data_IF_167532890750
#
_entry.id   IF_167532890750
#
_cell.length_a   1.000
_cell.length_b   1.000
_cell.length_c   1.000
_cell.angle_alpha   90.00
_cell.angle_beta   90.00
_cell.angle_gamma   90.00
#
_symmetry.space_group_name_H-M   'P 1'
#
loop_
_entity.id
_entity.type
_entity.pdbx_description
1 polymer ?
#
# COMPACT_ATOMS: atom_id res chain seq x y z
N UNK A 1 8.68 25.97 8.44
CA UNK A 1 7.44 25.59 8.65
C UNK A 1 8.08 24.00 8.85
N UNK A 2 7.88 23.30 10.34
CA UNK A 2 7.57 22.20 10.29
C UNK A 2 7.15 21.04 9.72
N UNK A 3 7.95 20.13 8.63
CA UNK A 3 7.01 18.82 8.08
C UNK A 3 6.04 18.30 9.03
N UNK A 4 4.93 18.25 8.38
CA UNK A 4 3.77 17.49 9.39
C UNK A 4 4.15 15.85 9.50
N UNK A 5 4.67 14.81 8.54
CA UNK A 5 5.58 13.80 8.13
C UNK A 5 6.87 13.62 8.75
N UNK A 6 7.81 13.47 9.74
CA UNK A 6 9.17 13.09 9.63
C UNK A 6 9.67 11.73 9.72
N UNK A 7 11.22 11.18 8.94
CA UNK A 7 11.40 10.26 9.28
C UNK A 7 12.56 10.67 9.78
N UNK A 8 12.90 9.19 10.88
CA UNK A 8 13.70 8.73 11.99
C UNK A 8 14.73 7.36 11.35
N UNK A 9 15.60 7.39 10.63
CA UNK A 9 16.29 6.42 10.62
C UNK A 9 16.99 5.79 11.59
N UNK A 10 16.11 4.13 12.38
CA UNK A 10 17.10 3.89 13.51
C UNK A 10 18.42 3.19 13.08
N UNK A 11 18.46 2.11 12.08
CA UNK A 11 19.34 1.40 11.62
C UNK A 11 19.21 1.02 10.49
N UNK A 12 20.75 0.30 9.68
CA UNK A 12 20.77 -0.09 8.31
C UNK A 12 21.05 -1.56 8.60
N UNK A 13 21.10 -2.25 7.81
CA UNK A 13 21.09 -4.19 8.37
C UNK A 13 22.56 -4.05 7.64
N UNK A 14 24.02 -4.57 7.76
CA UNK A 14 25.00 -4.16 7.50
C UNK A 14 24.94 -4.87 6.05
N UNK A 15 23.95 -6.54 5.75
CA UNK A 15 24.15 -7.31 4.78
C UNK A 15 22.98 -6.82 4.01
N UNK A 16 22.45 -6.27 3.78
CA UNK A 16 21.52 -5.51 2.52
C UNK A 16 21.17 -4.02 2.89
N UNK A 17 20.44 -3.42 1.84
CA UNK A 17 19.84 -1.89 2.05
C UNK A 17 19.00 -2.20 2.79
N UNK A 18 18.43 -2.97 3.34
CA UNK A 18 16.94 -2.87 4.55
C UNK A 18 17.47 -1.93 5.49
N UNK A 19 15.71 -1.01 5.83
CA UNK A 19 16.18 0.36 7.07
C UNK A 19 15.05 -0.57 7.93
N UNK A 20 15.72 0.26 9.27
CA UNK A 20 14.58 0.54 10.20
C UNK A 20 14.56 1.56 10.63
N UNK A 21 13.45 2.14 10.82
CA UNK A 21 13.16 3.45 10.77
C UNK A 21 11.69 3.37 11.63
N UNK A 22 11.37 5.06 11.91
CA UNK A 22 10.18 5.66 12.24
C UNK A 22 9.73 6.63 11.33
N UNK A 23 7.88 6.52 11.13
CA UNK A 23 7.58 7.47 10.11
C UNK A 23 6.62 8.40 11.75
N UNK A 24 7.07 9.81 12.06
CA UNK A 24 6.48 10.44 12.42
C UNK A 24 5.38 11.22 12.01
N UNK A 25 4.24 10.78 12.29
CA UNK A 25 3.07 11.77 11.94
C UNK A 25 1.98 12.49 12.64
N UNK A 26 0.85 13.35 12.70
CA UNK A 26 0.14 14.20 13.08
C UNK A 26 -1.02 12.95 14.24
N UNK A 27 -1.39 11.81 13.51
CA UNK A 27 -2.29 10.78 14.34
C UNK A 27 -1.21 9.62 14.94
N UNK A 28 0.41 9.59 14.96
CA UNK A 28 0.80 8.49 15.64
C UNK A 28 2.47 8.46 15.03
N UNK A 29 3.02 7.38 15.50
CA UNK A 29 4.42 6.81 15.06
C UNK A 29 4.02 5.36 14.36
N UNK A 30 4.84 5.30 12.89
CA UNK A 30 4.52 4.35 12.40
C UNK A 30 5.70 3.57 12.48
N UNK A 31 6.11 2.44 12.82
CA UNK A 31 7.35 1.62 12.72
C UNK A 31 7.74 1.32 11.51
N UNK A 32 8.72 1.17 11.02
CA UNK A 32 9.03 0.53 9.62
C UNK A 32 10.66 -0.35 9.65
N UNK A 33 10.10 -1.43 8.81
CA UNK A 33 9.39 -1.27 7.28
C UNK A 33 7.84 -1.63 8.00
N UNK A 34 7.33 -1.26 6.94
CA UNK A 34 5.30 -1.43 7.67
C UNK A 34 4.67 -2.14 6.64
N UNK A 35 3.80 -3.08 6.67
CA UNK A 35 2.76 -2.87 5.59
C UNK A 35 1.14 -2.29 6.11
N UNK A 36 0.51 -1.82 5.33
CA UNK A 36 -0.66 -1.09 5.06
C UNK A 36 -1.69 -1.51 4.76
N UNK A 37 -2.81 -1.84 5.56
CA UNK A 37 -4.17 -2.48 5.27
C UNK A 37 -4.94 -1.68 4.42
N UNK A 38 -5.48 -2.19 3.03
CA UNK A 38 -6.37 -1.37 2.04
C UNK A 38 -7.83 -0.99 2.61
N UNK A 39 -7.99 0.04 3.18
CA UNK A 39 -9.33 0.84 3.12
C UNK A 39 -10.22 1.32 2.02
N UNK A 40 -10.50 0.96 1.07
CA UNK A 40 -11.05 1.24 -0.35
C UNK A 40 -12.02 2.52 0.20
N UNK A 41 -13.02 2.19 0.83
CA UNK A 41 -14.20 3.19 1.28
C UNK A 41 -14.46 3.53 2.76
N UNK A 42 -13.10 3.84 3.08
CA UNK A 42 -13.16 4.76 4.23
C UNK A 42 -13.54 3.44 5.34
N UNK A 43 -12.96 1.95 4.71
CA UNK A 43 -13.05 0.79 5.79
C UNK A 43 -11.99 -0.01 4.74
N UNK A 44 -11.38 -1.31 5.99
CA UNK A 44 -11.02 -1.99 5.09
C UNK A 44 -12.19 -3.04 5.59
N UNK A 45 -12.04 -3.83 4.21
CA UNK A 45 -13.53 -4.44 4.09
C UNK A 45 -13.33 -5.71 5.12
N UNK A 46 -14.65 -6.00 5.64
CA UNK A 46 -14.86 -6.67 6.75
C UNK A 46 -14.35 -6.54 7.91
N UNK A 47 -13.91 -5.42 8.59
CA UNK A 47 -12.85 -5.42 9.56
C UNK A 47 -13.70 -4.09 10.53
N UNK A 48 -13.98 -3.86 11.65
CA UNK A 48 -13.90 -2.98 12.51
C UNK A 48 -12.73 -1.92 12.74
N UNK A 49 -12.31 -0.52 12.96
CA UNK A 49 -11.38 0.23 13.40
C UNK A 49 -10.93 -0.96 14.84
N UNK A 50 -11.80 -1.09 15.82
CA UNK A 50 -11.49 -2.24 16.63
C UNK A 50 -10.19 -3.20 16.46
N UNK A 51 -10.98 -4.24 16.10
CA UNK A 51 -10.17 -5.03 15.42
C UNK A 51 -8.65 -5.11 14.48
N UNK A 52 -8.54 -3.82 13.82
CA UNK A 52 -7.59 -3.64 12.90
C UNK A 52 -6.46 -2.94 13.92
N UNK A 53 -6.85 -2.37 15.12
CA UNK A 53 -6.38 -1.91 16.28
C UNK A 53 -5.62 -3.27 17.35
N UNK A 54 -6.35 -3.99 18.21
CA UNK A 54 -6.35 -4.87 18.60
C UNK A 54 -5.68 -6.45 18.07
N UNK A 55 -6.51 -6.70 17.14
CA UNK A 55 -5.56 -8.20 16.42
C UNK A 55 -5.08 -7.95 15.87
N UNK A 56 -5.47 -7.12 14.27
CA UNK A 56 -4.33 -6.95 14.00
C UNK A 56 -3.17 -6.26 14.26
N UNK A 57 -3.52 -5.29 14.99
CA UNK A 57 -2.07 -4.18 15.57
C UNK A 57 -1.71 -3.64 14.32
N UNK A 58 -2.55 -3.25 13.22
CA UNK A 58 -2.34 -1.82 11.75
C UNK A 58 -2.10 -0.67 12.88
N UNK A 59 -1.26 -0.15 12.37
CA UNK A 59 -0.80 1.19 12.65
C UNK A 59 -0.71 2.20 11.76
N UNK A 60 -0.86 1.90 10.65
CA UNK A 60 -1.86 3.00 9.75
C UNK A 60 -2.42 2.05 9.02
N UNK A 61 -3.37 2.59 7.91
CA UNK A 61 -4.07 2.12 6.84
C UNK A 61 -4.19 3.22 5.61
N UNK A 62 -4.52 2.77 4.13
CA UNK A 62 -4.60 3.15 3.17
C UNK A 62 -6.39 3.15 2.57
N UNK A 63 -6.73 4.59 2.40
CA UNK A 63 -7.67 5.30 1.63
C UNK A 63 -7.76 5.18 0.41
N UNK A 64 -8.59 5.20 -0.31
CA UNK A 64 -8.66 5.39 -1.96
C UNK A 64 -9.49 7.00 -2.34
N UNK A 65 -8.63 7.93 -2.79
CA UNK A 65 -9.37 9.23 -2.98
C UNK A 65 -10.30 9.22 -4.53
N UNK A 66 -9.62 8.35 -5.63
CA UNK A 66 -10.70 7.81 -6.74
C UNK A 66 -12.33 7.45 -5.81
N UNK A 67 -12.21 6.36 -4.87
CA UNK A 67 -13.49 5.79 -4.74
C UNK A 67 -14.05 7.05 -3.49
N UNK A 68 -13.56 7.49 -2.98
CA UNK A 68 -14.12 8.72 -2.02
C UNK A 68 -14.40 9.72 -2.48
N UNK A 69 -13.96 10.14 -3.72
CA UNK A 69 -13.95 11.11 -4.06
C UNK A 69 -15.81 10.82 -4.89
N UNK A 70 -15.71 9.83 -5.54
CA UNK A 70 -16.81 9.19 -6.07
C UNK A 70 -18.16 9.28 -5.02
N UNK A 71 -17.79 8.43 -4.34
CA UNK A 71 -18.53 8.11 -2.69
C UNK A 71 -18.17 7.92 -1.38
N UNK A 72 -18.73 8.66 -0.28
CA UNK A 72 -19.65 9.38 -0.24
C UNK A 72 -19.56 11.20 -1.29
N UNK A 73 -18.31 10.93 -1.25
CA UNK A 73 -18.16 12.80 -1.52
C UNK A 73 -17.33 13.34 -0.87
N UNK A 74 -16.21 13.97 -1.17
CA UNK A 74 -15.25 14.81 -0.29
C UNK A 74 -15.38 15.83 0.81
N UNK A 75 -17.06 16.54 -0.11
CA UNK A 75 -17.16 17.33 0.81
C UNK A 75 -18.15 16.94 2.10
N UNK A 76 -18.56 15.96 1.96
CA UNK A 76 -19.24 15.04 2.96
C UNK A 76 -18.04 15.07 4.16
N UNK A 77 -17.10 13.94 4.01
CA UNK A 77 -16.32 13.63 4.53
C UNK A 77 -15.35 14.75 5.31
N UNK A 78 -15.04 15.98 4.79
CA UNK A 78 -15.02 17.06 5.37
C UNK A 78 -15.68 17.72 5.94
N UNK A 79 -16.93 17.88 6.04
CA UNK A 79 -18.05 18.20 7.01
C UNK A 79 -18.33 17.22 8.06
N UNK A 80 -17.97 15.75 8.22
CA UNK A 80 -18.06 15.13 9.03
C UNK A 80 -16.50 15.13 10.06
N UNK A 81 -15.86 16.15 9.61
CA UNK A 81 -14.39 15.92 10.37
C UNK A 81 -13.07 15.37 10.12
N UNK A 82 -13.15 15.27 8.85
CA UNK A 82 -11.81 13.81 8.22
C UNK A 82 -11.98 12.48 7.70
N UNK A 83 -11.40 11.68 7.49
CA UNK A 83 -11.49 10.29 7.39
C UNK A 83 -11.57 9.57 9.18
N UNK A 84 -10.57 10.13 9.42
CA UNK A 84 -10.37 10.07 10.81
C UNK A 84 -11.45 9.52 11.84
N UNK A 85 -12.49 10.88 11.84
CA UNK A 85 -13.45 11.09 12.56
C UNK A 85 -14.78 10.31 11.72
N UNK A 86 -14.94 10.43 10.44
CA UNK A 86 -15.27 9.48 10.05
C UNK A 86 -15.89 8.19 9.60
N UNK A 87 -14.96 7.44 9.87
CA UNK A 87 -14.58 6.08 9.80
C UNK A 87 -14.04 5.48 11.42
N UNK A 88 -14.49 6.51 12.42
CA UNK A 88 -14.05 6.15 13.80
C UNK A 88 -12.21 5.45 14.01
N UNK A 89 -11.66 5.87 12.85
CA UNK A 89 -9.89 5.84 12.98
C UNK A 89 -9.21 6.91 13.38
N UNK A 90 -8.71 6.29 14.81
CA UNK A 90 -7.67 7.69 15.16
C UNK A 90 -5.97 7.34 15.33
N UNK A 91 -5.47 6.45 13.96
CA UNK A 91 -4.05 6.16 13.72
C UNK A 91 -3.33 6.89 12.27
N UNK A 92 -2.24 6.67 12.01
CA UNK A 92 -2.31 7.49 10.40
C UNK A 92 -2.85 6.73 9.65
N UNK A 93 -3.72 7.88 8.49
CA UNK A 93 -3.84 7.30 7.27
C UNK A 93 -3.11 8.04 6.33
N UNK A 94 -2.61 7.23 5.01
CA UNK A 94 -2.05 7.67 3.61
C UNK A 94 -3.20 7.23 2.88
N UNK A 95 -3.28 8.30 1.73
CA UNK A 95 -4.88 8.15 0.35
C UNK A 95 -3.32 8.38 -0.42
N UNK A 96 -3.88 7.54 -1.21
CA UNK A 96 -3.03 7.39 -2.53
C UNK A 96 -4.01 8.55 -3.58
N UNK A 97 -3.37 9.21 -4.92
CA UNK A 97 -3.58 10.37 -5.61
C UNK A 97 -4.62 9.85 -6.29
N UNK A 98 -5.48 8.63 -6.25
CA UNK A 98 -6.77 8.20 -7.36
C UNK A 98 -6.38 7.50 -8.59
N UNK A 99 -5.00 8.25 -9.12
CA UNK A 99 -4.53 8.16 -10.55
C UNK A 99 -4.37 6.82 -10.88
N UNK A 100 -4.09 5.37 -10.22
CA UNK A 100 -4.00 4.30 -10.63
C UNK A 100 -5.96 3.79 -10.76
N UNK A 101 -6.49 4.38 -9.97
CA UNK A 101 -8.11 3.40 -10.39
C UNK A 101 -8.81 4.39 -11.53
N UNK A 102 -8.61 5.47 -11.95
CA UNK A 102 -8.92 6.40 -12.82
C UNK A 102 -8.18 5.50 -14.30
N UNK A 103 -7.15 4.91 -13.98
CA UNK A 103 -6.01 4.28 -14.98
C UNK A 103 -6.69 2.80 -14.88
N UNK A 104 -7.20 2.48 -14.38
CA UNK A 104 -7.42 0.85 -14.32
C UNK A 104 -9.23 0.69 -14.56
N UNK A 105 -10.46 1.62 -13.67
CA UNK A 105 -11.61 1.67 -14.09
C UNK A 105 -12.43 1.80 -14.88
N UNK A 106 -11.64 3.43 -15.49
CA UNK A 106 -12.47 4.27 -16.27
C UNK A 106 -12.34 3.31 -18.06
N UNK A 107 -13.09 2.83 -18.66
CA UNK A 107 -13.27 2.75 -19.83
C UNK A 107 -12.59 3.16 -21.00
N UNK A 108 -13.08 4.34 -20.96
CA UNK A 108 -13.14 5.64 -21.70
C UNK A 108 -12.44 7.09 -20.78
N UNK A 109 -10.93 7.49 -20.99
CA UNK A 109 -10.36 8.23 -20.43
C UNK A 109 -9.20 8.89 -21.30
N UNK A 110 -9.07 10.61 -21.18
CA UNK A 110 -8.56 11.26 -22.26
C UNK A 110 -7.53 11.66 -21.07
N UNK A 111 -6.13 11.40 -21.59
CA UNK A 111 -4.86 12.21 -20.98
C UNK A 111 -4.50 13.59 -21.51
N UNK A 112 -4.34 14.46 -20.84
CA UNK A 112 -4.18 16.21 -21.50
C UNK A 112 -2.80 16.55 -20.20
N UNK A 113 -2.04 17.62 -21.04
CA UNK A 113 -1.56 17.89 -19.86
C UNK A 113 -2.24 18.88 -18.75
N UNK A 114 -3.46 19.26 -18.94
CA UNK A 114 -4.27 19.84 -17.66
C UNK A 114 -4.60 18.93 -16.80
N UNK A 115 -4.88 17.16 -17.13
CA UNK A 115 -5.54 16.00 -16.39
C UNK A 115 -6.08 15.06 -17.26
N UNK A 116 -6.57 14.38 -16.21
CA UNK A 116 -7.61 13.44 -16.85
C UNK A 116 -9.41 13.02 -16.96
N UNK A 117 -9.34 13.17 -18.05
CA UNK A 117 -11.01 13.27 -18.46
C UNK A 117 -11.21 11.56 -18.24
N UNK A 118 -12.76 11.64 -17.24
CA UNK A 118 -12.65 9.95 -17.46
C UNK A 118 -14.40 9.91 -17.25
N UNK A 119 -14.99 8.60 -17.03
CA UNK A 119 -16.19 8.61 -16.88
C UNK A 119 -16.57 7.64 -15.57
N UNK A 120 -17.24 8.03 -14.54
CA UNK A 120 -17.54 7.25 -13.38
C UNK A 120 -17.81 6.07 -13.68
N UNK A 121 -17.22 4.89 -12.89
CA UNK A 121 -17.78 3.63 -12.69
C UNK A 121 -19.03 2.99 -11.80
N UNK A 122 -19.66 4.26 -11.22
CA UNK A 122 -20.99 4.07 -10.69
C UNK A 122 -21.89 4.57 -11.63
N UNK A 123 -21.70 5.57 -12.10
CA UNK A 123 -23.03 6.35 -12.79
C UNK A 123 -22.73 6.67 -14.31
N UNK A 124 -21.61 6.68 -15.02
CA UNK A 124 -21.35 7.15 -16.17
C UNK A 124 -20.98 8.48 -16.26
N UNK A 125 -21.38 9.50 -15.07
CA UNK A 125 -20.86 10.85 -14.88
C UNK A 125 -19.10 11.21 -15.34
N UNK A 126 -19.24 12.28 -16.44
CA UNK A 126 -18.04 12.53 -17.28
C UNK A 126 -17.44 13.40 -15.59
N UNK A 127 -15.79 13.31 -15.44
CA UNK A 127 -15.24 13.94 -14.79
C UNK A 127 -14.14 14.30 -14.88
N UNK A 128 -13.60 15.07 -14.35
CA UNK A 128 -12.30 15.78 -15.00
C UNK A 128 -11.25 15.66 -13.29
N UNK A 129 -10.28 14.70 -13.31
CA UNK A 129 -8.95 15.06 -12.30
C UNK A 129 -8.16 15.92 -12.50
N UNK A 130 -7.76 16.99 -12.26
CA UNK A 130 -6.68 18.15 -12.28
C UNK A 130 -5.40 17.73 -11.10
N UNK A 131 -3.87 17.98 -11.19
CA UNK A 131 -3.53 18.26 -9.92
C UNK A 131 -3.97 18.63 -8.23
N UNK A 132 -4.33 20.01 -9.72
CA UNK A 132 -5.16 20.98 -8.11
C UNK A 132 -7.06 20.33 -7.58
N UNK A 133 -7.44 19.81 -8.30
CA UNK A 133 -8.40 19.14 -7.83
C UNK A 133 -8.37 18.20 -6.92
N UNK A 134 -7.43 17.18 -7.38
CA UNK A 134 -7.27 16.15 -6.50
C UNK A 134 -6.56 16.92 -4.96
N UNK A 135 -5.44 17.92 -4.93
CA UNK A 135 -5.12 18.18 -4.00
C UNK A 135 -6.25 18.87 -3.09
N UNK A 136 -7.31 19.98 -4.01
CA UNK A 136 -8.28 19.76 -2.86
C UNK A 136 -9.21 18.59 -2.26
N UNK A 137 -9.24 17.31 -2.89
CA UNK A 137 -10.30 16.18 -2.30
C UNK A 137 -9.27 15.51 -1.31
N UNK A 138 -7.92 15.74 -1.46
CA UNK A 138 -7.15 14.89 -0.33
C UNK A 138 -7.10 15.89 0.70
N UNK A 139 -6.93 17.55 1.07
CA UNK A 139 -7.04 18.37 2.25
C UNK A 139 -8.46 17.96 2.85
N UNK A 140 -9.52 17.79 1.94
CA UNK A 140 -10.99 17.86 1.95
C UNK A 140 -10.94 16.18 3.31
N UNK A 141 -10.37 15.15 2.58
CA UNK A 141 -10.19 14.15 3.11
C UNK A 141 -9.55 13.80 4.47
N UNK A 142 -8.04 14.83 4.71
CA UNK A 142 -7.43 14.90 5.83
C UNK A 142 -6.66 13.79 6.34
N UNK A 143 -6.24 13.15 5.38
CA UNK A 143 -4.90 12.11 5.61
C UNK A 143 -3.58 12.64 6.10
N UNK A 144 -3.03 12.10 6.95
CA UNK A 144 -1.52 12.30 7.25
C UNK A 144 -0.73 12.24 6.31
N UNK A 145 -0.70 11.37 5.38
CA UNK A 145 0.46 11.33 3.98
C UNK A 145 -1.04 11.71 2.85
N UNK A 146 -0.47 12.44 1.76
CA UNK A 146 -1.18 12.29 0.68
C UNK A 146 0.02 12.04 -0.46
N UNK A 147 -0.94 11.77 -1.81
CA UNK A 147 0.03 11.46 -2.91
C UNK A 147 -0.10 12.62 -4.21
N UNK A 148 0.45 12.50 -4.80
CA UNK A 148 0.81 13.61 -6.14
C UNK A 148 0.30 12.90 -6.79
N UNK A 149 -0.87 13.34 -7.52
CA UNK A 149 -1.24 12.81 -8.88
C UNK A 149 -0.74 12.85 -9.85
N UNK A 150 -0.58 11.41 -10.34
CA UNK A 150 0.51 10.67 -11.12
C UNK A 150 -0.30 10.14 -12.78
N UNK A 151 0.30 9.81 -13.42
CA UNK A 151 0.08 8.69 -15.13
C UNK A 151 0.56 7.43 -14.32
N UNK A 152 0.09 6.33 -14.40
CA UNK A 152 0.31 4.77 -13.90
C UNK A 152 0.63 3.99 -15.31
N UNK A 153 1.67 4.19 -16.00
CA UNK A 153 2.27 3.38 -17.41
C UNK A 153 1.67 1.93 -17.01
N UNK A 154 0.48 1.64 -18.40
CA UNK A 154 0.43 -0.03 -17.94
C UNK A 154 1.75 -0.42 -18.82
N UNK A 155 1.60 -2.00 -18.24
CA UNK A 155 2.95 -3.30 -19.01
C UNK A 155 2.65 -4.25 -19.63
N UNK A 156 3.07 -4.39 -20.88
CA UNK A 156 4.19 -3.97 -21.19
C UNK A 156 3.61 -1.73 -21.70
N UNK A 157 4.81 -1.14 -21.86
CA UNK A 157 4.79 0.34 -22.20
C UNK A 157 5.99 0.49 -23.18
N UNK A 158 6.25 1.46 -24.71
CA UNK A 158 7.32 1.41 -25.35
C UNK A 158 7.96 2.72 -24.34
N UNK A 159 9.00 2.85 -24.36
CA UNK A 159 10.18 3.37 -24.14
C UNK A 159 9.37 5.34 -24.08
N UNK A 160 9.05 5.45 -25.37
CA UNK A 160 8.45 6.85 -25.55
C UNK A 160 7.40 7.13 -24.88
N UNK A 161 6.30 6.57 -24.52
CA UNK A 161 5.36 6.50 -24.11
C UNK A 161 5.33 6.81 -22.55
N UNK A 162 6.19 5.79 -22.26
CA UNK A 162 6.81 5.99 -20.88
C UNK A 162 7.23 7.35 -20.25
N UNK A 163 8.27 7.57 -21.07
CA UNK A 163 9.02 9.10 -21.15
C UNK A 163 8.07 10.16 -21.05
N UNK A 164 7.01 10.36 -21.88
CA UNK A 164 5.90 11.37 -21.97
C UNK A 164 4.87 11.45 -20.26
N UNK A 165 4.80 10.40 -20.04
CA UNK A 165 3.96 9.80 -18.98
C UNK A 165 4.75 9.98 -17.94
N UNK A 166 6.06 9.45 -17.46
CA UNK A 166 7.06 10.14 -16.58
C UNK A 166 7.20 11.76 -16.17
N UNK A 167 7.51 12.52 -17.72
CA UNK A 167 7.71 13.74 -17.76
C UNK A 167 6.28 14.79 -17.62
N UNK A 168 4.99 14.31 -18.25
CA UNK A 168 4.28 14.58 -17.48
C UNK A 168 3.81 14.17 -15.64
N UNK A 169 4.20 13.19 -15.00
CA UNK A 169 3.88 13.08 -13.58
C UNK A 169 4.48 14.41 -13.24
N UNK A 170 5.91 14.78 -13.29
CA UNK A 170 7.00 15.32 -12.99
C UNK A 170 6.00 17.07 -12.87
N UNK A 171 5.41 17.09 -13.87
CA UNK A 171 4.93 18.69 -13.99
C UNK A 171 3.51 18.43 -13.04
N UNK A 172 3.12 17.54 -13.02
CA UNK A 172 1.79 16.95 -12.44
C UNK A 172 2.48 17.06 -10.77
N UNK A 173 3.14 16.49 -10.60
CA UNK A 173 3.79 16.71 -9.10
C UNK A 173 3.98 18.37 -8.41
N UNK A 174 4.96 18.57 -9.45
CA UNK A 174 5.43 20.27 -8.95
C UNK A 174 3.89 20.90 -9.01
N UNK A 175 2.73 20.81 -9.91
CA UNK A 175 1.23 21.51 -9.89
C UNK A 175 0.75 20.82 -8.07
N UNK A 176 0.52 20.16 -7.86
CA UNK A 176 0.45 19.40 -6.71
C UNK A 176 0.98 20.17 -5.46
N UNK A 177 1.99 20.43 -5.37
CA UNK A 177 3.33 20.60 -4.75
C UNK A 177 2.58 22.25 -4.52
N UNK A 178 2.50 23.06 -5.50
CA UNK A 178 1.87 24.52 -5.62
C UNK A 178 0.69 24.99 -5.27
N UNK A 179 -0.36 23.55 -5.27
CA UNK A 179 -1.66 23.53 -4.91
C UNK A 179 -1.87 23.01 -3.58
N UNK A 180 -1.43 22.61 -2.79
CA UNK A 180 -1.17 21.56 -1.58
C UNK A 180 -0.91 23.02 -0.60
N UNK A 181 -1.82 23.18 0.43
CA UNK A 181 -1.87 23.76 1.48
C UNK A 181 -2.33 23.43 2.67
N UNK A 182 -2.39 22.37 3.12
CA UNK A 182 -2.19 21.85 4.80
C UNK A 182 -1.48 21.13 4.99
N UNK A 183 -0.06 21.72 5.01
CA UNK A 183 1.02 21.62 4.57
C UNK A 183 1.64 21.43 6.60
N UNK A 184 0.89 22.11 7.45
CA UNK A 184 1.05 21.59 9.32
C UNK A 184 0.39 20.36 9.45
N UNK A 185 -0.75 20.11 8.91
CA UNK A 185 -1.43 18.66 9.16
C UNK A 185 -1.04 17.50 8.11
N UNK A 186 -0.52 17.81 6.86
CA UNK A 186 -0.37 16.73 5.81
C UNK A 186 0.63 16.90 5.32
N UNK A 187 1.03 15.88 4.78
CA UNK A 187 2.61 15.62 3.86
C UNK A 187 2.62 14.82 2.84
N UNK A 188 2.48 15.71 1.73
CA UNK A 188 2.58 15.44 0.14
C UNK A 188 3.81 14.88 -0.52
N UNK A 189 3.29 13.17 -0.42
CA UNK A 189 4.41 12.25 -1.69
C UNK A 189 4.54 12.33 -2.64
N UNK A 190 5.97 12.49 -3.16
CA UNK A 190 6.39 12.57 -4.86
C UNK A 190 5.82 11.35 -4.98
N UNK A 191 5.56 10.88 -6.20
CA UNK A 191 6.00 9.24 -6.70
C UNK A 191 7.27 9.38 -8.36
N UNK A 192 7.74 8.50 -8.20
CA UNK A 192 9.14 8.22 -8.97
C UNK A 192 8.00 7.28 -10.00
N UNK A 193 8.34 7.62 -11.17
CA UNK A 193 7.65 6.77 -12.67
C UNK A 193 8.54 6.47 -13.27
N UNK A 194 8.59 6.07 -14.41
CA UNK A 194 9.84 5.66 -15.18
C UNK A 194 9.84 4.21 -15.69
N UNK A 195 8.46 3.35 -15.19
CA UNK A 195 8.16 1.91 -16.10
C UNK A 195 9.91 1.11 -15.62
N UNK A 196 9.99 0.54 -16.49
CA UNK A 196 11.27 -0.73 -16.75
C UNK A 196 12.22 0.14 -17.39
N UNK A 197 12.39 1.33 -17.08
CA UNK A 197 13.30 1.95 -18.02
C UNK A 197 14.53 2.61 -17.26
N UNK A 198 15.70 2.14 -16.54
CA UNK A 198 16.45 2.66 -15.56
C UNK A 198 16.85 4.68 -15.46
N UNK A 199 16.85 4.95 -17.02
CA UNK A 199 17.31 6.15 -16.88
C UNK A 199 15.73 7.43 -16.53
N UNK A 200 15.40 6.75 -17.14
CA UNK A 200 13.50 7.36 -17.23
C UNK A 200 13.46 7.45 -15.21
N UNK A 201 13.76 6.09 -14.68
CA UNK A 201 13.37 6.29 -13.21
C UNK A 201 14.62 6.87 -12.72
N UNK A 202 15.79 6.56 -12.91
CA UNK A 202 16.77 8.00 -12.16
C UNK A 202 16.30 8.99 -13.25
N UNK A 203 15.46 9.77 -13.91
CA UNK A 203 15.33 11.26 -14.33
C UNK A 203 14.27 11.59 -13.33
N UNK A 204 13.57 10.83 -12.91
CA UNK A 204 12.30 10.95 -12.03
C UNK A 204 12.63 11.08 -10.58
N UNK A 205 13.58 10.10 -10.68
CA UNK A 205 14.04 10.05 -8.97
C UNK A 205 14.80 11.46 -9.04
N UNK A 206 15.26 12.28 -9.70
CA UNK A 206 16.17 13.51 -9.82
C UNK A 206 15.10 14.51 -9.64
N UNK A 207 14.19 14.64 -10.28
CA UNK A 207 13.65 16.10 -10.57
C UNK A 207 12.50 15.97 -9.65
N UNK A 208 12.21 14.74 -8.99
CA UNK A 208 11.07 14.67 -8.04
C UNK A 208 11.72 15.37 -6.44
N UNK A 209 13.37 14.95 -6.19
CA UNK A 209 14.37 15.28 -5.17
C UNK A 209 14.36 16.60 -4.94
N UNK A 210 14.67 17.41 -6.42
CA UNK A 210 15.01 18.57 -6.88
C UNK A 210 13.67 19.58 -6.41
N UNK A 211 12.29 19.16 -6.36
CA UNK A 211 11.47 19.14 -5.72
C UNK A 211 11.15 19.23 -4.37
N UNK A 212 11.66 18.62 -3.81
CA UNK A 212 11.96 18.18 -1.93
C UNK A 212 10.88 17.97 -1.37
N UNK A 213 9.90 16.55 -1.73
CA UNK A 213 8.76 16.14 -0.90
C UNK A 213 9.06 15.57 0.17
N UNK A 214 8.40 15.78 1.66
CA UNK A 214 8.40 14.96 2.54
C UNK A 214 8.74 13.31 2.52
N UNK A 215 8.28 13.03 1.67
CA UNK A 215 8.87 11.36 1.18
C UNK A 215 8.51 10.82 -0.11
N UNK A 216 8.28 9.64 -0.62
CA UNK A 216 8.79 8.97 -1.80
C UNK A 216 8.33 7.89 -2.19
N UNK A 217 7.32 8.04 -3.22
CA UNK A 217 7.44 6.63 -3.31
C UNK A 217 7.45 5.96 -5.24
N UNK A 218 7.65 4.51 -5.07
CA UNK A 218 7.93 4.10 -6.22
C UNK A 218 6.67 3.38 -6.64
N UNK A 219 6.31 3.94 -8.10
CA UNK A 219 5.31 3.71 -9.08
C UNK A 219 5.03 3.33 -10.36
N UNK A 220 4.06 2.40 -10.98
CA UNK A 220 4.59 2.07 -11.84
C UNK A 220 4.96 0.93 -11.92
N UNK A 221 5.07 0.15 -10.96
CA UNK A 221 5.35 -1.54 -10.79
C UNK A 221 4.70 -2.51 -10.07
N UNK A 222 4.91 -3.34 -9.96
CA UNK A 222 3.38 -4.44 -9.56
C UNK A 222 2.34 -4.67 -10.30
N UNK A 223 2.35 -4.27 -11.83
CA UNK A 223 1.44 -4.04 -13.31
C UNK A 223 1.13 -5.06 -13.87
N UNK A 224 1.85 -6.24 -13.41
CA UNK A 224 2.07 -7.04 -13.79
C UNK A 224 3.17 -8.20 -14.84
N UNK A 225 4.65 -7.29 -14.45
CA UNK A 225 5.66 -8.03 -14.93
C UNK A 225 5.95 -8.99 -14.19
N UNK A 226 7.15 -9.56 -15.10
CA UNK A 226 7.62 -10.88 -14.26
C UNK A 226 8.37 -10.53 -13.07
N UNK A 227 8.45 -11.46 -11.72
CA UNK A 227 9.48 -11.32 -10.40
C UNK A 227 10.52 -10.44 -10.63
N UNK A 228 11.00 -11.40 -11.74
CA UNK A 228 12.79 -10.96 -12.26
C UNK A 228 12.62 -9.38 -12.63
N UNK A 229 11.99 -8.85 -12.97
CA UNK A 229 12.08 -7.56 -13.78
C UNK A 229 11.49 -6.29 -13.12
N UNK A 230 10.84 -7.01 -11.83
CA UNK A 230 10.27 -5.91 -10.69
C UNK A 230 11.27 -6.45 -9.97
N UNK A 231 11.90 -6.85 -9.52
CA UNK A 231 12.73 -7.11 -8.72
C UNK A 231 14.04 -6.03 -9.43
N UNK A 232 14.67 -6.07 -10.22
CA UNK A 232 15.83 -5.50 -11.27
C UNK A 232 15.31 -3.67 -11.13
N UNK A 233 14.04 -3.65 -11.34
CA UNK A 233 14.09 -1.87 -10.95
C UNK A 233 13.44 -2.08 -10.14
N UNK A 234 13.07 -2.48 -8.80
CA UNK A 234 12.93 -2.18 -7.41
C UNK A 234 14.30 -1.77 -6.74
N UNK A 235 15.36 -2.60 -7.21
CA UNK A 235 16.61 -2.65 -6.61
C UNK A 235 17.55 -1.68 -7.12
N UNK A 236 17.15 -1.12 -8.27
CA UNK A 236 17.83 -0.11 -9.19
C UNK A 236 16.89 1.21 -8.53
N UNK A 237 15.65 1.91 -8.59
CA UNK A 237 15.13 2.61 -8.11
C UNK A 237 15.05 3.00 -6.59
N UNK A 238 15.18 2.27 -5.93
CA UNK A 238 15.01 2.01 -4.33
C UNK A 238 16.56 3.14 -3.47
N UNK A 239 17.36 2.91 -4.42
CA UNK A 239 18.56 3.64 -3.59
C UNK A 239 18.55 5.24 -4.60
N UNK A 240 17.57 5.52 -5.38
CA UNK A 240 17.87 6.62 -5.60
C UNK A 240 17.29 7.54 -4.66
N UNK A 241 16.51 7.13 -4.07
CA UNK A 241 15.44 7.99 -2.97
C UNK A 241 16.45 8.61 -1.95
N UNK A 242 16.31 9.76 -1.45
CA UNK A 242 17.18 9.94 -0.12
C UNK A 242 16.97 9.27 1.38
N UNK A 243 17.71 9.11 1.81
CA UNK A 243 18.21 8.34 3.12
C UNK A 243 17.15 9.01 4.05
N UNK A 244 17.12 10.32 4.15
CA UNK A 244 16.41 10.86 5.38
C UNK A 244 14.91 10.87 5.39
N UNK A 245 14.24 10.78 3.93
CA UNK A 245 12.59 10.38 4.02
C UNK A 245 12.26 9.17 3.69
N UNK A 246 11.12 8.76 3.90
CA UNK A 246 10.35 7.40 3.85
C UNK A 246 10.36 7.56 2.69
N UNK A 247 10.36 6.37 2.44
CA UNK A 247 10.21 5.36 1.24
C UNK A 247 9.22 4.14 0.72
N UNK A 248 8.38 4.47 0.14
CA UNK A 248 6.78 4.08 -0.55
C UNK A 248 6.63 2.92 -1.69
N UNK A 249 6.53 1.67 -1.29
CA UNK A 249 6.45 0.99 -2.60
C UNK A 249 4.86 0.81 -2.35
N UNK A 250 4.35 1.23 -3.81
CA UNK A 250 3.12 0.52 -4.10
C UNK A 250 2.36 -0.37 -4.51
N UNK A 251 1.15 -0.84 -3.87
CA UNK A 251 0.74 -1.77 -4.35
C UNK A 251 1.05 -2.94 -4.10
N UNK A 252 2.16 -3.43 -3.22
CA UNK A 252 2.87 -4.58 -2.99
C UNK A 252 2.42 -5.77 -2.04
N UNK A 253 2.56 -6.42 -1.62
CA UNK A 253 1.79 -7.36 -0.53
C UNK A 253 1.80 -9.15 -0.61
N UNK A 254 2.73 -9.13 -1.41
CA UNK A 254 2.49 -10.78 -1.20
C UNK A 254 3.63 -11.02 -0.05
N UNK A 255 4.42 -12.33 0.94
CA UNK A 255 5.25 -12.12 1.62
C UNK A 255 6.37 -11.88 0.98
N UNK A 256 6.57 -12.33 0.14
CA UNK A 256 7.96 -12.28 -0.78
C UNK A 256 8.50 -11.07 -1.32
N UNK A 257 7.36 -10.62 -1.99
CA UNK A 257 8.03 -9.04 -2.12
C UNK A 257 7.70 -8.61 -0.77
N UNK A 258 7.39 -8.21 0.02
CA UNK A 258 7.35 -7.33 0.96
C UNK A 258 8.44 -7.60 1.57
N UNK A 259 9.25 -8.71 1.84
CA UNK A 259 10.72 -9.20 2.72
C UNK A 259 11.75 -8.46 1.57
N UNK A 260 11.25 -8.74 -0.27
CA UNK A 260 12.41 -8.30 -1.14
C UNK A 260 12.75 -6.79 -1.15
N UNK A 261 10.97 -5.90 -0.60
CA UNK A 261 10.77 -4.53 -0.42
C UNK A 261 11.53 -4.01 0.79
N UNK A 262 11.91 -4.47 1.37
CA UNK A 262 12.52 -4.37 2.83
C UNK A 262 14.00 -4.51 2.84
N UNK A 263 14.40 -5.35 2.13
CA UNK A 263 15.67 -5.84 1.80
C UNK A 263 16.79 -4.63 0.71
N UNK A 264 15.69 -3.98 -0.19
CA UNK A 264 15.95 -3.11 -0.93
C UNK A 264 15.98 -1.73 -0.42
N UNK A 265 15.39 -1.06 0.58
CA UNK A 265 15.39 -0.65 1.51
C UNK A 265 14.08 0.32 1.33
N UNK A 266 13.10 -0.20 1.19
CA UNK A 266 11.63 -0.23 1.38
C UNK A 266 11.21 0.15 2.30
N UNK A 267 10.43 1.46 2.97
CA UNK A 267 10.18 1.25 4.48
C UNK A 267 8.19 1.50 4.44
N UNK A 268 7.65 1.59 3.70
CA UNK A 268 5.82 1.16 3.55
C UNK A 268 5.68 0.23 2.02
N UNK A 269 4.57 -0.32 2.14
CA UNK A 269 4.00 -1.12 1.43
C UNK A 269 2.19 -1.18 1.54
N UNK A 270 1.61 -1.36 0.77
CA UNK A 270 -0.06 -1.27 0.47
C UNK A 270 -0.42 -2.33 -0.07
N UNK A 271 -1.50 -3.05 0.07
CA UNK A 271 -2.22 -4.35 -0.80
C UNK A 271 -3.32 -4.53 -0.38
N UNK A 272 -4.43 -4.67 -1.46
CA UNK A 272 -5.43 -4.98 -1.22
C UNK A 272 -5.92 -6.55 -0.91
N UNK A 273 -4.51 -7.06 -1.51
CA UNK A 273 -4.52 -8.68 -1.59
C UNK A 273 -5.02 -9.43 -0.19
N UNK A 274 -4.67 -9.22 0.71
CA UNK A 274 -4.62 -9.98 2.29
C UNK A 274 -6.21 -10.04 2.25
N UNK A 275 -6.91 -8.86 2.14
CA UNK A 275 -8.53 -9.01 2.38
C UNK A 275 -9.15 -9.32 1.27
N UNK A 276 -8.95 -9.56 0.10
CA UNK A 276 -9.27 -9.95 -1.25
C UNK A 276 -9.35 -11.41 -1.70
N UNK A 277 -7.99 -12.17 -1.34
CA UNK A 277 -7.67 -13.84 -0.92
C UNK A 277 -8.71 -14.16 0.42
N UNK A 278 -8.91 -13.49 1.23
CA UNK A 278 -9.51 -13.29 2.40
C UNK A 278 -10.91 -13.82 1.72
N UNK A 279 -12.09 -13.28 1.52
CA UNK A 279 -12.98 -13.24 0.72
C UNK A 279 -13.42 -14.11 -0.15
N UNK A 280 -12.45 -14.79 -0.97
CA UNK A 280 -11.85 -15.77 -1.99
C UNK A 280 -11.99 -16.98 -1.04
N UNK A 281 -11.72 -17.05 0.28
CA UNK A 281 -11.45 -18.48 0.95
C UNK A 281 -9.88 -18.99 0.93
N UNK A 282 -8.99 -18.17 0.99
CA UNK A 282 -7.60 -18.34 0.87
C UNK A 282 -7.12 -17.45 1.97
N UNK A 283 -5.97 -18.67 2.69
CA UNK A 283 -5.29 -17.72 3.82
C UNK A 283 -3.65 -17.59 3.62
N UNK A 284 -3.39 -16.94 4.16
CA UNK A 284 -1.97 -17.14 4.05
C UNK A 284 -1.04 -17.85 5.40
N UNK A 285 -0.67 -18.81 5.51
CA UNK A 285 -0.07 -19.36 6.55
C UNK A 285 1.45 -19.65 6.73
N UNK A 286 1.73 -19.87 7.89
CA UNK A 286 3.32 -20.19 7.96
C UNK A 286 3.95 -21.42 6.97
N UNK A 287 3.22 -21.94 6.53
CA UNK A 287 3.91 -22.94 5.64
C UNK A 287 3.33 -23.25 4.05
N UNK A 288 2.38 -21.46 3.66
CA UNK A 288 2.58 -21.32 2.54
C UNK A 288 1.00 -20.92 2.45
N UNK A 289 0.40 -20.53 0.94
CA UNK A 289 -1.07 -20.82 0.68
C UNK A 289 -2.01 -21.57 0.96
N UNK A 290 -2.98 -21.79 1.60
CA UNK A 290 -4.25 -22.62 1.74
C UNK A 290 -5.68 -22.33 1.15
N UNK A 291 -6.08 -22.62 0.36
CA UNK A 291 -7.51 -22.51 -0.01
C UNK A 291 -8.44 -23.43 0.61
N UNK A 292 -9.04 -22.80 1.59
CA UNK A 292 -10.06 -23.29 2.77
C UNK A 292 -11.07 -23.84 2.24
N UNK A 293 -11.75 -23.44 0.94
CA UNK A 293 -12.48 -24.74 0.33
C UNK A 293 -12.55 -25.85 -0.35
N UNK A 294 -11.44 -26.58 -0.52
CA UNK A 294 -10.71 -27.15 -0.61
C UNK A 294 -11.48 -28.69 0.22
N UNK A 295 -11.59 -29.72 -0.09
CA UNK A 295 -12.24 -31.03 0.71
C UNK A 295 -11.71 -31.51 1.43
N UNK A 296 -9.91 -31.68 1.33
CA UNK A 296 -9.16 -31.79 2.60
C UNK A 296 -9.51 -31.30 3.58
N UNK A 297 -10.45 -30.08 3.92
CA UNK A 297 -10.27 -29.07 5.05
C UNK A 297 -11.77 -29.83 5.55
N UNK A 298 -12.71 -30.22 5.18
CA UNK A 298 -13.51 -30.71 5.27
C UNK A 298 -14.12 -31.37 6.97
N UNK A 299 -13.02 -32.71 7.59
CA UNK A 299 -12.62 -32.89 8.40
C UNK A 299 -11.94 -32.43 8.90
N UNK A 300 -10.91 -31.35 8.71
CA UNK A 300 -9.56 -30.52 9.71
C UNK A 300 -9.88 -29.98 10.89
N UNK A 301 -9.85 -30.64 11.87
CA UNK A 301 -10.67 -29.77 13.06
C UNK A 301 -9.14 -29.04 14.25
N UNK A 302 -8.17 -28.99 13.37
CA UNK A 302 -7.02 -28.14 13.55
C UNK A 302 -7.40 -26.59 13.31
N UNK A 303 -6.38 -25.74 13.95
CA UNK A 303 -6.02 -24.66 14.06
C UNK A 303 -5.85 -24.21 12.05
N UNK A 304 -6.08 -22.67 11.99
CA UNK A 304 -5.44 -22.32 10.58
C UNK A 304 -4.64 -22.17 10.33
N UNK A 305 -3.43 -22.00 11.28
CA UNK A 305 -2.25 -22.26 10.90
C UNK A 305 -2.07 -22.59 12.38
N UNK A 306 -0.45 -23.69 12.62
CA UNK A 306 -0.59 -23.58 14.41
C UNK A 306 0.39 -22.83 14.43
N UNK A 307 1.51 -21.59 13.74
CA UNK A 307 2.06 -20.69 14.42
C UNK A 307 1.40 -19.46 14.76
N UNK A 308 0.21 -19.38 14.49
CA UNK A 308 -0.60 -17.87 14.33
C UNK A 308 -1.78 -17.98 15.82
N UNK A 309 -1.04 -16.99 16.11
CA UNK A 309 -2.35 -16.86 17.77
C UNK A 309 -3.20 -15.51 17.62
N UNK A 310 -3.50 -15.38 16.36
CA UNK A 310 -4.53 -14.78 15.68
C UNK A 310 -6.07 -14.85 16.39
N UNK A 311 -7.20 -14.18 16.62
CA UNK A 311 -8.50 -14.13 17.15
C UNK A 311 -9.24 -15.69 16.49
N UNK A 312 -8.70 -15.64 14.73
CA UNK A 312 -9.33 -16.71 14.15
C UNK A 312 -8.92 -17.88 14.53
N UNK A 313 -7.32 -18.49 14.43
CA UNK A 313 -6.46 -19.53 14.99
C UNK A 313 -6.37 -19.96 16.24
N UNK A 314 -7.03 -18.59 17.45
CA UNK A 314 -7.24 -19.37 18.76
C UNK A 314 -8.39 -20.23 18.96
N UNK A 315 -9.85 -19.60 18.13
CA UNK A 315 -11.00 -19.66 18.53
C UNK A 315 -11.94 -21.14 17.20
N UNK A 316 -11.29 -21.06 16.28
CA UNK A 316 -11.91 -21.55 14.91
C UNK A 316 -10.76 -22.54 14.53
N UNK A 317 -11.73 -23.82 13.64
CA UNK A 317 -10.42 -25.10 13.04
C UNK A 317 -10.98 -24.68 11.83
N UNK A 318 -10.27 -25.10 10.75
CA UNK A 318 -10.51 -25.33 9.47
C UNK A 318 -11.78 -25.60 8.69
N UNK A 319 -11.88 -26.57 9.20
CA UNK A 319 -13.75 -27.19 9.02
C UNK A 319 -14.67 -26.28 9.03
N UNK A 320 -14.05 -25.53 10.16
CA UNK A 320 -15.77 -24.61 10.59
C UNK A 320 -15.41 -23.38 9.20
N UNK A 321 -13.89 -22.97 9.11
CA UNK A 321 -13.32 -21.72 8.32
C UNK A 321 -14.39 -21.81 6.93
N UNK A 322 -14.19 -23.42 6.42
CA UNK A 322 -14.86 -23.98 5.17
C UNK A 322 -16.13 -23.71 5.06
N UNK A 323 -16.46 -24.17 5.97
CA UNK A 323 -17.95 -24.36 6.25
C UNK A 323 -18.63 -22.93 6.06
N UNK A 324 -18.18 -22.22 6.70
CA UNK A 324 -18.17 -20.78 6.41
C UNK A 324 -18.39 -19.92 5.23
N UNK A 325 -16.69 -20.57 4.87
CA UNK A 325 -16.95 -19.83 3.24
C UNK A 325 -17.54 -20.34 2.46
N UNK A 326 -17.96 -21.73 1.89
CA UNK A 326 -18.84 -22.82 0.95
C UNK A 326 -19.95 -21.84 1.42
N UNK A 327 -20.53 -21.84 2.50
CA UNK A 327 -22.35 -20.96 2.78
C UNK A 327 -21.99 -19.57 2.19
N UNK A 328 -21.08 -19.23 1.70
CA UNK A 328 -20.62 -17.76 1.35
C UNK A 328 -21.20 -16.53 3.03
N UNK A 329 -20.85 -17.26 4.32
CA UNK A 329 -21.21 -16.10 5.05
C UNK A 329 -20.29 -15.35 5.64
N UNK A 330 -20.48 -14.26 5.79
CA UNK A 330 -19.96 -12.78 6.02
C UNK A 330 -18.79 -13.26 7.01
N UNK A 331 -19.32 -13.71 8.07
CA UNK A 331 -18.22 -14.40 9.15
C UNK A 331 -16.80 -14.71 8.90
N UNK A 332 -17.15 -16.12 8.13
CA UNK A 332 -15.62 -16.84 6.78
C UNK A 332 -14.88 -15.59 6.67
N UNK A 333 -15.38 -14.95 5.88
CA UNK A 333 -14.54 -13.40 4.93
C UNK A 333 -14.01 -12.65 6.28
N UNK A 334 -14.53 -12.52 7.00
CA UNK A 334 -14.58 -11.62 8.07
C UNK A 334 -13.15 -12.48 9.14
N UNK A 335 -13.16 -13.45 9.31
CA UNK A 335 -11.99 -14.64 10.29
C UNK A 335 -11.00 -14.23 9.47
N UNK A 336 -11.34 -14.66 8.28
CA UNK A 336 -9.73 -15.05 7.33
C UNK A 336 -9.16 -13.54 7.45
N UNK A 337 -9.86 -12.42 6.71
CA UNK A 337 -9.19 -11.54 7.10
C UNK A 337 -8.53 -10.80 8.03
N UNK A 338 -9.24 -11.20 9.44
CA UNK A 338 -8.22 -10.84 10.59
C UNK A 338 -7.07 -11.73 10.25
N UNK A 339 -7.39 -12.96 10.18
CA UNK A 339 -5.92 -13.87 9.68
C UNK A 339 -4.68 -13.19 8.62
N UNK A 340 -5.17 -13.35 7.64
CA UNK A 340 -4.17 -12.78 6.72
C UNK A 340 -3.61 -11.06 6.91
N UNK A 341 -4.39 -10.34 7.52
CA UNK A 341 -4.14 -8.96 7.68
C UNK A 341 -2.86 -9.14 9.33
N UNK A 342 -3.28 -9.98 10.14
CA UNK A 342 -2.52 -10.71 11.31
C UNK A 342 -0.92 -10.83 10.98
N UNK A 343 -1.07 -12.15 9.70
CA UNK A 343 -0.19 -13.21 9.15
C UNK A 343 1.00 -11.60 9.12
N UNK A 344 0.75 -10.72 7.74
CA UNK A 344 1.54 -9.72 7.16
C UNK A 344 1.87 -9.29 8.31
N UNK A 345 1.60 -8.26 9.43
CA UNK A 345 1.70 -7.49 10.17
C UNK A 345 2.49 -7.78 10.95
N UNK A 346 2.21 -9.01 11.62
CA UNK A 346 3.02 -10.27 12.05
C UNK A 346 4.81 -10.44 11.51
N UNK A 347 4.71 -10.66 10.12
CA UNK A 347 5.97 -10.64 9.24
C UNK A 347 6.37 -9.07 9.24
N UNK A 348 6.12 -8.44 8.92
CA UNK A 348 6.51 -7.07 8.90
C UNK A 348 7.57 -6.63 10.00
N UNK A 349 6.64 -6.95 11.58
CA UNK A 349 7.27 -7.30 13.03
C UNK A 349 8.68 -7.81 12.99
N UNK A 350 8.50 -8.98 12.73
CA UNK A 350 9.49 -10.07 12.25
C UNK A 350 10.86 -9.47 11.59
N UNK A 351 10.54 -8.86 10.53
CA UNK A 351 11.48 -8.04 9.53
C UNK A 351 12.12 -7.15 10.23
N UNK A 352 11.65 -6.34 10.92
CA UNK A 352 12.03 -4.85 11.60
C UNK A 352 12.97 -5.86 12.66
N UNK A 353 12.72 -6.75 13.17
CA UNK A 353 13.98 -7.56 14.66
C UNK A 353 14.83 -8.03 13.72
N UNK A 354 14.45 -8.51 12.53
CA UNK A 354 15.83 -9.13 11.62
C UNK A 354 16.56 -7.98 11.25
N UNK A 355 16.41 -6.97 10.79
CA UNK A 355 17.12 -5.87 10.49
C UNK A 355 17.69 -5.48 11.65
N UNK A 356 17.17 -5.28 12.95
CA UNK A 356 18.14 -4.56 13.95
C UNK A 356 18.99 -5.79 14.22
N UNK A 357 19.03 -6.57 13.67
CA UNK A 357 19.89 -8.35 14.27
C UNK A 357 21.26 -8.53 13.18
N UNK A 358 21.03 -7.37 11.75
CA UNK A 358 21.78 -7.60 10.79
C UNK A 358 21.18 -8.88 9.87
N UNK A 359 20.34 -10.04 10.46
CA UNK A 359 19.99 -10.71 9.95
C UNK A 359 18.58 -11.30 8.68
N UNK A 360 18.68 -10.46 8.17
CA UNK A 360 17.15 -9.78 7.10
C UNK A 360 17.21 -11.00 6.17
N UNK A 361 18.77 -11.13 5.28
CA UNK A 361 18.75 -12.29 4.34
C UNK A 361 18.86 -13.48 4.78
N UNK A 362 19.10 -14.23 5.56
CA UNK A 362 19.19 -15.16 6.56
C UNK A 362 17.55 -15.45 6.48
N UNK A 363 17.29 -14.55 7.50
CA UNK A 363 15.70 -14.78 8.00
C UNK A 363 14.53 -15.12 6.62
N UNK A 364 14.96 -14.31 5.38
CA UNK A 364 14.76 -14.52 3.87
C UNK A 364 14.35 -15.85 3.47
N UNK A 365 15.73 -16.48 3.30
CA UNK A 365 16.18 -17.95 2.89
C UNK A 365 15.31 -18.95 3.65
N UNK A 366 15.48 -19.04 5.26
CA UNK A 366 14.46 -19.81 6.16
C UNK A 366 12.98 -19.35 5.57
N UNK A 367 12.38 -18.14 5.41
CA UNK A 367 11.06 -18.22 5.29
C UNK A 367 10.58 -18.25 3.69
N UNK A 368 11.45 -18.56 3.09
CA UNK A 368 11.24 -19.39 1.77
C UNK A 368 11.39 -20.48 1.92
N UNK A 369 12.40 -20.77 2.17
CA UNK A 369 12.14 -22.48 2.41
C UNK A 369 10.81 -22.98 3.13
N UNK A 370 10.35 -22.58 4.09
CA UNK A 370 9.23 -22.49 4.98
C UNK A 370 7.51 -22.64 4.11
N UNK A 371 8.23 -21.53 3.63
CA UNK A 371 6.90 -21.20 2.91
C UNK A 371 6.09 -21.89 1.40
N UNK A 372 7.32 -22.27 0.69
CA UNK A 372 7.66 -22.92 -0.26
C UNK A 372 7.96 -22.07 -1.50
N UNK A 373 8.34 -20.77 -1.24
CA UNK A 373 8.76 -19.73 -2.50
C UNK A 373 10.74 -20.83 -2.87
N UNK A 374 10.99 -20.21 -4.21
CA UNK A 374 12.13 -20.43 -4.49
C UNK A 374 13.35 -19.06 -4.49
N UNK A 375 14.14 -19.80 -3.56
CA UNK A 375 15.57 -18.57 -3.58
C UNK A 375 15.57 -18.15 -5.09
#
# INVERSE_FOLDING_TARGET
MSEAVTYELLHIDKNSGARRGVVHTPHGDIQTPIFMPVGTQATVKSMTPEELKEEVNAQIILANTYHLYLRPGSKLIKEAGGLHKFMNWDRPILTDSGGFQVFSLSGLRKITEEGVKFSSHLDGKKLMFTPENVMETEEDLGADIIMAFDECCPYPSTYEYTKKSMERTTRWAERCKKAHKNTEEQSLFGIIQGGFFEDLRKKSAKDLIDLDFPGYAIGGISVGEPKEEFLKILKFTAPLMPENKPRYLMGVGTPDYLIESALAGIDMCDCVLPTRLARHGTALTSKGKIVVRNATYEKDFGKLDEECNCYTCKNYTRSYLRHLIKANEILGMRLLSIHNLKFLTNLMKRVRIEIEHDNLLNFRDEFYKKYGYSL
#
